data_IF_644763709103
#
_entry.id   IF_644763709103
#
_cell.length_a   1.000
_cell.length_b   1.000
_cell.length_c   1.000
_cell.angle_alpha   90.00
_cell.angle_beta   90.00
_cell.angle_gamma   90.00
#
_symmetry.space_group_name_H-M   'P 1'
#
loop_
_entity.id
_entity.type
_entity.pdbx_description
1 polymer ?
#
# COMPACT_ATOMS: atom_id res chain seq x y z
N UNK A 1 5.29 -7.80 18.62
CA UNK A 1 6.43 -7.63 18.08
C UNK A 1 6.52 -6.97 17.02
N UNK A 2 7.94 -5.86 17.35
CA UNK A 2 8.21 -4.97 16.32
C UNK A 2 8.81 -5.66 15.03
N UNK A 3 8.39 -6.03 13.59
CA UNK A 3 9.09 -6.44 12.92
C UNK A 3 9.41 -5.47 11.67
N UNK A 4 10.86 -5.32 11.70
CA UNK A 4 11.49 -4.26 10.98
C UNK A 4 12.13 -5.14 9.54
N UNK A 5 12.32 -5.06 8.90
CA UNK A 5 12.88 -6.01 7.65
C UNK A 5 14.74 -5.17 7.35
N UNK A 6 14.47 -3.88 7.43
CA UNK A 6 16.04 -3.42 8.18
C UNK A 6 16.49 -3.28 9.21
N UNK A 7 17.47 -3.30 9.24
CA UNK A 7 18.57 -3.72 9.63
C UNK A 7 18.84 -2.87 11.40
N UNK A 8 18.63 -1.28 10.68
CA UNK A 8 18.40 -0.06 11.44
C UNK A 8 17.29 -0.09 12.14
N UNK A 9 16.13 -0.80 12.16
CA UNK A 9 15.17 -0.39 12.28
C UNK A 9 14.29 1.43 12.12
N UNK A 10 13.04 1.24 12.75
CA UNK A 10 12.73 2.44 12.64
C UNK A 10 13.14 2.98 14.42
N UNK A 11 13.69 4.10 14.32
CA UNK A 11 13.75 5.00 15.87
C UNK A 11 13.34 6.42 16.08
N UNK A 12 12.45 5.71 16.98
CA UNK A 12 11.31 6.66 17.54
C UNK A 12 11.69 8.30 17.98
N UNK A 13 12.90 7.95 18.63
CA UNK A 13 13.89 9.76 18.63
C UNK A 13 14.14 9.96 17.65
N UNK A 14 14.05 9.47 16.24
CA UNK A 14 14.48 10.24 15.27
C UNK A 14 13.32 10.81 14.28
N UNK A 15 13.18 11.72 14.01
CA UNK A 15 12.43 12.71 12.56
C UNK A 15 12.25 11.51 11.72
N UNK A 16 11.15 11.24 11.12
CA UNK A 16 10.74 10.63 9.52
C UNK A 16 11.72 11.43 8.41
N UNK A 17 12.00 10.87 7.99
CA UNK A 17 12.51 11.49 6.50
C UNK A 17 11.98 11.39 5.18
N UNK A 18 12.69 11.62 4.60
CA UNK A 18 12.71 10.98 3.21
C UNK A 18 13.27 9.80 2.63
N UNK A 19 14.25 9.81 3.21
CA UNK A 19 15.06 8.31 2.53
C UNK A 19 15.71 8.42 4.11
N UNK A 20 16.73 7.66 3.78
CA UNK A 20 17.48 6.79 5.08
C UNK A 20 16.55 5.41 6.17
N UNK A 21 17.59 5.23 7.31
CA UNK A 21 16.68 4.38 7.86
C UNK A 21 15.29 4.67 8.56
N UNK A 22 15.16 6.14 8.62
CA UNK A 22 14.13 6.59 9.14
C UNK A 22 13.43 6.95 7.94
N UNK A 23 13.68 6.73 6.61
CA UNK A 23 12.68 6.98 5.39
C UNK A 23 11.54 6.26 4.84
N UNK A 24 10.67 6.74 4.30
CA UNK A 24 10.00 6.04 3.31
C UNK A 24 10.69 5.44 1.99
N UNK A 25 11.88 6.40 1.02
CA UNK A 25 12.22 5.73 0.37
C UNK A 25 13.76 5.47 0.65
N UNK A 26 13.57 4.71 -0.83
CA UNK A 26 15.70 4.22 -0.86
C UNK A 26 15.49 2.97 0.15
N UNK A 27 16.55 2.26 0.28
CA UNK A 27 16.74 1.34 1.49
C UNK A 27 16.73 1.48 2.80
N UNK A 28 15.94 1.17 4.12
CA UNK A 28 16.66 1.57 5.24
C UNK A 28 17.27 1.15 5.55
N UNK A 29 18.69 -0.05 4.96
CA UNK A 29 19.95 -0.17 5.88
C UNK A 29 20.89 0.78 5.70
N UNK A 30 20.48 2.01 5.05
CA UNK A 30 20.98 2.99 5.12
C UNK A 30 21.06 4.31 5.87
N UNK A 31 21.74 5.16 6.51
CA UNK A 31 21.62 6.27 7.58
C UNK A 31 21.57 6.99 6.78
N UNK A 32 22.53 7.32 6.11
CA UNK A 32 22.73 8.68 4.76
C UNK A 32 21.54 8.55 3.72
N UNK A 33 21.06 9.22 3.68
CA UNK A 33 19.38 10.13 2.77
C UNK A 33 19.89 9.79 1.45
N UNK A 34 20.90 9.80 0.55
CA UNK A 34 21.61 10.26 -0.75
C UNK A 34 22.56 8.39 -0.98
N UNK A 35 22.87 7.70 -0.16
CA UNK A 35 22.76 5.92 0.02
C UNK A 35 21.38 5.66 0.02
N UNK A 36 21.04 5.91 0.53
CA UNK A 36 19.79 4.63 0.77
C UNK A 36 18.85 5.09 -0.51
N UNK A 37 18.89 5.90 -1.52
CA UNK A 37 18.41 6.28 -2.84
C UNK A 37 19.15 6.03 -3.83
N UNK A 38 20.41 5.63 -3.52
CA UNK A 38 21.32 6.02 -5.00
C UNK A 38 21.12 4.78 -5.63
N UNK A 39 21.47 4.88 -6.95
CA UNK A 39 21.00 4.35 -8.72
C UNK A 39 19.78 3.97 -8.63
N UNK A 40 18.97 4.74 -7.67
CA UNK A 40 17.32 4.72 -8.11
C UNK A 40 16.90 5.11 -9.41
N UNK A 41 16.91 6.29 -9.81
CA UNK A 41 16.87 6.72 -11.24
C UNK A 41 17.41 6.39 -11.86
N UNK A 42 18.46 6.34 -11.84
CA UNK A 42 19.86 5.75 -12.61
C UNK A 42 19.59 4.28 -13.25
N UNK A 43 18.76 3.39 -12.60
CA UNK A 43 18.34 2.04 -12.86
C UNK A 43 17.36 1.75 -14.13
N UNK A 44 16.88 0.33 -14.80
CA UNK A 44 16.21 0.18 -15.68
C UNK A 44 14.92 -0.58 -14.50
N UNK A 45 13.65 0.92 -14.80
CA UNK A 45 12.22 0.47 -14.10
C UNK A 45 10.72 -0.12 -15.15
N UNK A 46 11.80 -0.30 -16.28
CA UNK A 46 11.12 -0.57 -17.00
C UNK A 46 9.97 -2.18 -16.96
N UNK A 47 10.32 -2.85 -15.76
CA UNK A 47 9.66 -4.19 -15.02
C UNK A 47 8.62 -3.17 -14.15
N UNK A 48 8.36 -1.88 -14.15
CA UNK A 48 7.08 -1.52 -12.70
C UNK A 48 6.11 -0.36 -13.93
N UNK A 49 6.44 -0.15 -15.15
CA UNK A 49 5.57 0.24 -15.86
C UNK A 49 5.00 -0.54 -16.74
N UNK A 50 3.87 0.09 -16.99
CA UNK A 50 2.62 -0.84 -18.01
C UNK A 50 3.07 -0.94 -19.54
N UNK A 51 2.88 -2.22 -19.83
CA UNK A 51 3.58 -2.56 -21.10
C UNK A 51 4.04 -3.91 -20.88
N UNK A 52 5.02 -4.15 -22.24
CA UNK A 52 5.33 -5.61 -22.38
C UNK A 52 6.57 -6.19 -21.38
N UNK A 53 7.20 -4.93 -21.23
CA UNK A 53 8.64 -4.78 -19.95
C UNK A 53 7.64 -4.76 -18.54
N UNK A 54 6.76 -5.38 -18.19
CA UNK A 54 5.96 -5.09 -16.81
C UNK A 54 5.94 -6.59 -16.06
N UNK A 55 6.64 -6.65 -14.88
CA UNK A 55 6.37 -7.84 -14.33
C UNK A 55 6.80 -7.85 -12.82
N UNK A 56 5.97 -8.14 -12.05
CA UNK A 56 6.41 -8.35 -10.56
C UNK A 56 7.51 -8.96 -9.86
N UNK A 57 7.83 -10.27 -11.74
CA UNK A 57 9.34 -10.63 -11.32
C UNK A 57 10.72 -9.96 -10.77
N UNK A 58 11.41 -10.06 -10.35
CA UNK A 58 12.80 -8.53 -10.30
C UNK A 58 12.13 -7.60 -9.38
N UNK A 59 11.08 -7.16 -9.09
CA UNK A 59 10.71 -6.07 -8.17
C UNK A 59 11.43 -6.39 -7.25
N UNK A 60 11.73 -4.77 -6.54
CA UNK A 60 12.39 -5.27 -5.14
C UNK A 60 14.34 -5.81 -5.25
N UNK A 61 14.60 -6.06 -6.32
CA UNK A 61 16.02 -6.45 -6.58
C UNK A 61 17.31 -5.04 -6.25
N UNK A 62 16.40 -4.08 -6.54
CA UNK A 62 17.47 -2.79 -6.23
C UNK A 62 16.35 -1.27 -5.75
N UNK A 63 16.47 -0.06 -5.75
CA UNK A 63 16.03 0.94 -4.93
C UNK A 63 15.34 1.46 -6.60
N UNK A 64 15.99 1.70 -7.95
CA UNK A 64 15.28 1.57 -8.97
C UNK A 64 14.39 0.59 -9.63
N UNK A 65 14.45 -0.74 -9.30
CA UNK A 65 13.19 -1.59 -9.60
C UNK A 65 12.36 -2.25 -8.53
N UNK A 66 12.24 -0.87 -7.43
CA UNK A 66 11.00 -1.07 -6.42
C UNK A 66 10.28 0.01 -6.62
N UNK A 67 8.97 -0.69 -6.42
CA UNK A 67 8.11 0.40 -6.74
C UNK A 67 7.76 2.02 -6.48
N UNK A 68 7.75 2.91 -7.54
CA UNK A 68 8.18 4.78 -6.36
C UNK A 68 9.34 4.63 -5.51
N UNK A 69 11.02 3.66 -5.82
CA UNK A 69 11.62 3.93 -5.57
C UNK A 69 11.71 3.59 -3.50
N UNK A 70 10.25 2.82 -3.38
CA UNK A 70 9.87 2.24 -2.01
C UNK A 70 10.88 0.24 -1.89
N UNK A 71 12.00 0.66 -1.33
CA UNK A 71 12.78 -0.55 -1.36
C UNK A 71 11.96 -1.61 -1.14
N UNK A 72 12.10 -2.57 -2.05
CA UNK A 72 11.45 -3.72 -1.34
C UNK A 72 9.82 -4.14 -1.80
N UNK A 73 8.80 -2.93 -2.51
CA UNK A 73 7.87 -2.93 -2.84
C UNK A 73 7.86 -2.74 -3.90
N UNK A 74 6.40 -3.89 -4.39
CA UNK A 74 6.14 -4.08 -5.67
C UNK A 74 4.57 -3.44 -6.21
N UNK A 75 4.71 -3.03 -6.81
CA UNK A 75 3.05 -3.09 -7.90
C UNK A 75 3.54 -2.80 -9.06
N UNK A 76 2.48 -1.25 -9.82
CA UNK A 76 2.60 -1.10 -11.73
C UNK A 76 2.45 0.63 -11.39
N UNK A 77 3.62 0.71 -12.36
CA UNK A 77 3.75 2.59 -12.35
C UNK A 77 2.88 2.75 -12.90
N UNK A 78 1.81 3.59 -13.30
CA UNK A 78 1.52 4.08 -14.41
C UNK A 78 2.68 5.29 -15.09
N UNK A 79 1.94 5.33 -16.78
CA UNK A 79 3.06 5.70 -17.72
C UNK A 79 3.54 7.02 -17.27
N UNK A 80 2.20 8.07 -16.53
CA UNK A 80 2.85 9.62 -16.23
C UNK A 80 3.37 9.62 -15.14
N UNK A 81 3.58 8.48 -14.20
CA UNK A 81 3.74 9.01 -13.04
C UNK A 81 2.64 8.97 -12.23
N UNK A 82 1.58 8.67 -12.43
CA UNK A 82 0.03 9.06 -12.14
C UNK A 82 -0.13 10.68 -12.11
N UNK A 83 0.44 11.50 -13.19
CA UNK A 83 0.37 12.73 -13.07
C UNK A 83 -1.32 13.03 -13.99
N UNK A 84 -2.09 12.57 -14.46
CA UNK A 84 -3.18 12.05 -14.73
C UNK A 84 -4.27 10.90 -13.63
N UNK A 85 -5.83 10.90 -13.61
CA UNK A 85 -6.12 9.89 -13.43
C UNK A 85 -7.51 10.06 -13.71
N UNK A 86 -7.73 8.39 -13.50
CA UNK A 86 -9.12 7.68 -13.71
C UNK A 86 -8.99 6.36 -13.25
N UNK A 87 -9.60 5.65 -13.87
CA UNK A 87 -11.08 4.61 -13.58
C UNK A 87 -9.56 3.45 -13.85
N UNK A 88 -9.04 3.33 -15.21
CA UNK A 88 -7.97 3.42 -15.92
C UNK A 88 -6.47 3.51 -15.77
N UNK A 89 -6.40 4.43 -15.17
CA UNK A 89 -5.31 5.70 -15.22
C UNK A 89 -4.91 5.70 -13.68
N UNK A 90 -4.17 4.45 -13.13
CA UNK A 90 -3.65 4.80 -12.46
C UNK A 90 -2.44 3.66 -11.54
N UNK A 91 -1.86 4.31 -10.84
CA UNK A 91 -0.72 3.26 -10.00
C UNK A 91 -1.63 1.74 -9.36
N UNK A 92 -1.63 0.88 -9.35
CA UNK A 92 -1.38 -0.47 -8.87
C UNK A 92 -0.59 -0.94 -7.43
N UNK A 93 -1.25 -1.39 -6.75
CA UNK A 93 -0.42 -1.74 -5.26
C UNK A 93 -0.55 -3.06 -4.94
N UNK A 94 0.31 -3.70 -4.77
CA UNK A 94 0.39 -5.40 -4.37
C UNK A 94 -0.41 -5.63 -3.17
N UNK A 95 -1.19 -6.61 -3.20
CA UNK A 95 -1.66 -6.47 -1.79
C UNK A 95 -1.24 -7.95 -1.47
N UNK A 96 -1.03 -8.48 -0.20
CA UNK A 96 -0.47 -9.81 0.35
C UNK A 96 -2.39 -10.19 1.03
N UNK A 97 -2.28 -11.21 1.44
CA UNK A 97 -3.51 -11.99 2.54
C UNK A 97 -2.49 -11.58 3.64
N UNK A 98 -3.26 -11.34 4.82
CA UNK A 98 -3.13 -11.10 5.88
C UNK A 98 -2.75 -11.50 6.89
N UNK A 99 -2.96 -13.13 6.87
CA UNK A 99 -1.96 -14.68 6.92
C UNK A 99 -0.80 -14.50 7.02
N UNK A 100 -0.93 -14.32 5.55
CA UNK A 100 0.80 -14.58 4.66
C UNK A 100 1.81 -13.50 4.46
N UNK A 101 1.61 -12.42 5.69
CA UNK A 101 2.38 -11.36 6.16
C UNK A 101 3.46 -11.70 6.87
N UNK A 102 3.98 -12.70 7.00
CA UNK A 102 4.97 -13.32 7.51
C UNK A 102 6.19 -12.42 8.07
N UNK A 103 5.81 -12.42 9.31
CA UNK A 103 6.59 -10.88 9.95
C UNK A 103 7.65 -10.85 9.40
N UNK A 104 7.80 -9.40 9.00
CA UNK A 104 8.94 -8.76 8.00
C UNK A 104 9.92 -8.12 9.12
N UNK A 105 10.50 -9.30 9.47
CA UNK A 105 11.77 -9.18 10.62
C UNK A 105 12.89 -9.90 8.98
N UNK A 106 12.84 -9.60 8.18
CA UNK A 106 13.85 -9.44 7.39
C UNK A 106 13.31 -9.40 6.05
N UNK A 107 13.84 -8.66 4.59
CA UNK A 107 14.47 -7.95 3.96
C UNK A 107 13.70 -9.32 2.87
N UNK A 108 13.91 -10.67 3.25
CA UNK A 108 13.83 -11.74 2.23
C UNK A 108 12.71 -12.73 2.44
N UNK A 109 12.07 -11.86 3.93
CA UNK A 109 10.58 -12.22 4.26
C UNK A 109 9.71 -11.33 3.64
N UNK A 110 9.44 -10.29 3.43
CA UNK A 110 9.04 -9.10 2.76
C UNK A 110 8.10 -9.95 1.67
N UNK A 111 6.57 -9.69 1.16
CA UNK A 111 6.33 -9.72 0.26
C UNK A 111 6.17 -8.69 -0.72
N UNK A 112 6.24 -7.96 -0.44
CA UNK A 112 6.59 -6.47 -1.52
C UNK A 112 5.39 -5.60 -1.34
N UNK A 113 4.38 -5.80 -0.04
CA UNK A 113 2.83 -4.83 -0.14
C UNK A 113 3.07 -3.55 0.37
N UNK A 114 2.58 -2.39 0.12
CA UNK A 114 2.49 -1.50 0.37
C UNK A 114 2.00 -1.02 2.05
N UNK A 115 1.53 -1.81 2.54
CA UNK A 115 0.92 -1.94 4.03
C UNK A 115 2.21 -2.85 4.67
N UNK A 116 3.02 -3.53 4.36
CA UNK A 116 4.50 -3.92 4.94
C UNK A 116 5.47 -2.87 4.97
N UNK A 117 5.53 -2.05 4.20
CA UNK A 117 6.59 -0.47 3.85
C UNK A 117 5.89 0.58 4.77
N UNK A 118 4.59 0.56 5.46
CA UNK A 118 3.54 1.12 6.66
C UNK A 118 4.39 0.88 8.04
N UNK A 119 4.65 -0.56 8.07
CA UNK A 119 4.22 -1.34 9.08
C UNK A 119 5.71 -1.45 9.80
N UNK A 120 6.60 -0.76 8.75
CA UNK A 120 7.93 -0.24 8.95
C UNK A 120 8.11 0.59 10.19
N UNK A 121 7.24 1.28 10.53
CA UNK A 121 7.32 2.56 11.29
C UNK A 121 6.22 1.90 11.95
N UNK A 122 5.32 1.49 11.38
CA UNK A 122 3.52 1.65 12.41
C UNK A 122 3.12 0.39 12.55
N UNK A 123 4.31 -0.64 12.89
CA UNK A 123 3.82 -1.88 13.13
C UNK A 123 2.93 -2.44 13.40
N UNK A 124 2.09 -1.79 14.60
CA UNK A 124 0.47 -2.20 15.41
C UNK A 124 -0.48 -2.23 14.92
N UNK A 125 -0.11 -1.14 13.61
CA UNK A 125 -1.65 -1.41 12.21
C UNK A 125 -1.27 -2.31 11.39
N UNK A 126 -0.43 -3.26 11.69
CA UNK A 126 -0.51 -4.20 10.28
C UNK A 126 -0.26 -5.78 10.86
N UNK A 127 0.47 -5.87 12.59
CA UNK A 127 0.84 -7.19 12.69
C UNK A 127 -0.41 -7.54 13.38
N UNK A 128 -0.88 -9.10 13.17
CA UNK A 128 -1.76 -9.52 13.32
C UNK A 128 -1.95 -9.80 15.57
N UNK A 129 -2.74 -10.18 15.52
CA UNK A 129 -2.94 -10.60 17.46
C UNK A 129 -3.39 -9.53 18.03
N UNK A 130 -3.42 -9.50 20.06
CA UNK A 130 -3.83 -8.33 20.17
C UNK A 130 -3.54 -7.24 20.33
N UNK A 131 -1.80 -7.24 20.20
CA UNK A 131 -0.99 -6.17 20.22
C UNK A 131 -1.50 -5.28 18.92
N UNK A 132 -2.19 -6.21 17.55
CA UNK A 132 -2.15 -5.63 16.27
C UNK A 132 -3.75 -5.43 15.71
N UNK A 133 -4.14 -5.78 14.79
CA UNK A 133 -5.37 -5.42 13.93
C UNK A 133 -6.19 -6.53 14.84
N UNK A 134 -5.86 -7.64 15.48
CA UNK A 134 -6.66 -8.44 15.86
C UNK A 134 -6.39 -9.92 14.61
N UNK A 135 -7.09 -11.20 14.93
CA UNK A 135 -6.97 -12.24 14.25
C UNK A 135 -8.70 -12.50 13.53
N UNK A 136 -9.11 -12.19 13.80
CA UNK A 136 -10.24 -12.08 12.83
C UNK A 136 -11.57 -10.88 12.90
N UNK A 137 -12.74 -11.14 12.87
CA UNK A 137 -13.69 -9.79 12.79
C UNK A 137 -14.32 -10.53 13.96
N UNK A 138 -14.67 -9.65 15.42
CA UNK A 138 -14.65 -7.90 14.99
C UNK A 138 -13.05 -8.25 15.21
N UNK A 139 -12.70 -6.78 14.36
CA UNK A 139 -11.41 -6.66 14.55
C UNK A 139 -11.05 -5.87 15.52
N UNK A 140 -9.68 -5.62 16.21
CA UNK A 140 -8.95 -4.68 16.70
C UNK A 140 -9.32 -3.19 16.62
N UNK A 141 -8.59 -3.29 15.28
CA UNK A 141 -8.01 -1.76 14.48
C UNK A 141 -8.91 -2.42 13.07
N UNK A 142 -9.02 -1.14 12.49
CA UNK A 142 -8.75 -1.42 10.80
C UNK A 142 -7.98 -2.16 10.04
N UNK A 143 -8.75 -3.20 9.87
CA UNK A 143 -7.70 -4.36 8.82
C UNK A 143 -6.78 -3.61 7.88
N UNK A 144 -5.88 -3.93 7.31
CA UNK A 144 -5.00 -4.04 6.57
C UNK A 144 -4.72 -5.17 5.66
N UNK A 145 -4.45 -5.42 5.06
CA UNK A 145 -3.78 -7.15 3.97
C UNK A 145 -5.17 -7.60 4.09
N UNK A 146 -6.26 -7.44 4.28
CA UNK A 146 -7.65 -8.38 4.42
C UNK A 146 -8.36 -8.05 3.15
N UNK A 147 -8.85 -9.87 2.69
CA UNK A 147 -9.62 -9.90 1.51
C UNK A 147 -10.93 -8.56 1.71
N UNK A 148 -11.43 -8.04 0.64
CA UNK A 148 -12.63 -7.21 0.88
C UNK A 148 -13.42 -8.56 0.47
N UNK A 149 -14.66 -8.91 1.57
CA UNK A 149 -15.97 -9.93 1.23
C UNK A 149 -16.30 -10.18 0.11
N UNK A 150 -16.82 -10.75 -1.18
CA UNK A 150 -17.48 -11.36 -2.07
C UNK A 150 -18.92 -11.26 -1.58
N UNK A 151 -18.98 -10.59 -0.47
CA UNK A 151 -20.34 -11.02 0.61
C UNK A 151 -21.17 -9.66 1.49
N UNK A 152 -22.59 -10.06 1.80
CA UNK A 152 -23.00 -8.75 2.45
C UNK A 152 -22.75 -7.08 2.12
N UNK A 153 -22.28 -6.18 2.88
CA UNK A 153 -22.26 -4.77 2.31
C UNK A 153 -20.92 -4.47 1.73
N UNK A 154 -20.07 -5.75 1.37
CA UNK A 154 -19.06 -5.55 0.44
C UNK A 154 -19.70 -6.03 -1.08
N UNK A 155 -20.37 -6.52 -1.13
CA UNK A 155 -20.28 -7.58 -2.60
C UNK A 155 -20.92 -6.20 -3.83
N UNK A 156 -21.57 -5.56 -3.01
CA UNK A 156 -21.99 -3.90 -4.12
C UNK A 156 -20.57 -3.09 -4.79
N UNK A 157 -19.67 -3.35 -3.93
CA UNK A 157 -18.75 -2.51 -4.33
C UNK A 157 -17.35 -2.88 -5.28
N UNK A 158 -18.02 -3.92 -5.93
CA UNK A 158 -16.99 -4.56 -7.36
C UNK A 158 -17.87 -4.14 -8.68
N UNK A 159 -16.88 -2.87 -8.22
CA UNK A 159 -17.48 -1.48 -9.28
C UNK A 159 -16.14 -0.60 -10.26
N UNK A 160 -16.46 0.38 -10.25
CA UNK A 160 -15.47 1.31 -10.82
C UNK A 160 -14.34 1.50 -9.86
N UNK A 161 -13.28 1.33 -10.35
CA UNK A 161 -12.05 1.71 -9.41
C UNK A 161 -12.19 3.78 -9.24
N UNK A 162 -11.35 3.94 -7.48
CA UNK A 162 -11.72 5.04 -7.31
C UNK A 162 -10.25 5.70 -6.75
N UNK A 163 -9.74 6.27 -6.99
CA UNK A 163 -8.07 6.83 -6.49
C UNK A 163 -8.65 7.58 -5.14
N UNK A 164 -9.65 7.73 -4.51
CA UNK A 164 -10.28 8.26 -3.23
C UNK A 164 -10.19 7.21 -2.49
N UNK A 165 -10.56 5.66 -3.23
CA UNK A 165 -10.40 4.69 -2.04
C UNK A 165 -9.08 3.35 -3.14
N UNK A 166 -8.27 3.53 -3.15
CA UNK A 166 -7.32 2.65 -3.88
C UNK A 166 -7.07 1.37 -2.88
N UNK A 167 -7.18 0.70 -3.72
CA UNK A 167 -6.73 -1.25 -2.97
C UNK A 167 -5.60 -1.59 -3.83
N UNK A 168 -5.89 -3.33 -2.87
CA UNK A 168 -4.17 -3.99 -3.55
C UNK A 168 -4.76 -5.07 -3.89
N UNK A 169 -3.51 -5.03 -4.92
CA UNK A 169 -4.54 -6.06 -6.02
C UNK A 169 -3.32 -7.58 -5.44
N UNK A 170 -4.20 -8.68 -5.38
CA UNK A 170 -3.91 -9.71 -5.01
C UNK A 170 -2.61 -10.48 -5.89
N UNK A 171 -2.57 -10.09 -7.51
CA UNK A 171 -1.88 -10.10 -8.49
C UNK A 171 -2.25 -8.63 -9.44
N UNK A 172 -0.74 -8.56 -10.05
CA UNK A 172 -0.72 -7.87 -11.44
C UNK A 172 -0.22 -8.72 -11.95
N UNK A 173 -1.21 -9.04 -13.65
CA UNK A 173 -0.71 -9.56 -14.67
C UNK A 173 0.65 -9.40 -15.58
N UNK A 174 1.65 -9.76 -15.73
CA UNK A 174 3.11 -9.65 -16.02
C UNK A 174 2.22 -9.02 -17.81
N UNK A 175 3.26 -8.41 -17.82
CA UNK A 175 2.24 -7.65 -19.48
C UNK A 175 1.20 -6.81 -19.30
N UNK A 176 0.95 -6.32 -17.70
CA UNK A 176 -0.54 -5.80 -17.90
C UNK A 176 -0.04 -4.27 -18.50
N UNK A 177 -0.82 -3.95 -19.97
CA UNK A 177 -0.83 -2.86 -19.93
C UNK A 177 -1.40 -1.49 -20.15
N UNK A 178 -2.68 -1.52 -18.95
CA UNK A 178 -3.09 -0.87 -17.95
C UNK A 178 -3.57 -0.71 -16.84
N UNK A 179 -4.06 -0.05 -15.95
CA UNK A 179 -4.66 -0.35 -14.85
C UNK A 179 -6.36 -0.73 -15.03
N UNK A 180 -6.67 -1.79 -13.87
CA UNK A 180 -7.66 -2.33 -13.75
C UNK A 180 -8.83 -1.64 -13.45
N UNK A 181 -9.54 -1.03 -13.99
CA UNK A 181 -10.72 -0.32 -14.20
C UNK A 181 -11.87 -0.20 -12.68
N UNK A 182 -11.58 -1.19 -12.60
CA UNK A 182 -12.44 -2.09 -11.05
C UNK A 182 -11.78 -2.57 -9.92
N UNK A 183 -12.40 -2.09 -8.66
CA UNK A 183 -12.42 -3.20 -7.91
C UNK A 183 -12.97 -4.73 -8.19
N UNK A 184 -12.46 -5.33 -7.50
CA UNK A 184 -13.09 -6.93 -7.39
C UNK A 184 -13.34 -7.52 -5.94
N UNK A 185 -13.73 -7.45 -5.43
CA UNK A 185 -14.07 -8.12 -4.16
C UNK A 185 -14.38 -9.28 -3.99
N UNK A 186 -13.61 -10.05 -3.19
CA UNK A 186 -13.24 -11.50 -2.95
C UNK A 186 -11.49 -11.57 -3.68
N UNK A 187 -11.04 -10.83 -3.69
CA UNK A 187 -10.10 -11.14 -4.77
C UNK A 187 -9.11 -9.71 -3.89
N UNK A 188 -9.59 -8.27 -4.03
CA UNK A 188 -9.08 -6.91 -3.93
C UNK A 188 -8.69 -6.96 -2.40
N UNK A 189 -8.36 -6.10 -1.82
CA UNK A 189 -7.74 -6.36 -0.49
C UNK A 189 -7.70 -4.73 -0.12
N UNK A 190 -8.44 -4.61 1.28
CA UNK A 190 -8.03 -3.25 1.83
C UNK A 190 -6.23 -3.00 2.37
N UNK A 191 -5.80 -1.67 2.09
CA UNK A 191 -4.35 -1.32 2.17
C UNK A 191 -4.78 -0.24 2.94
N UNK A 192 -3.42 0.08 3.59
CA UNK A 192 -3.11 1.82 4.25
C UNK A 192 -3.53 2.75 3.50
N UNK A 193 -3.57 2.38 2.48
CA UNK A 193 -3.57 3.71 1.54
C UNK A 193 -4.83 3.62 0.69
N UNK A 194 -5.93 2.70 1.19
CA UNK A 194 -7.40 3.09 0.69
C UNK A 194 -7.58 3.77 1.52
N UNK A 195 -7.58 4.57 2.94
CA UNK A 195 -8.00 5.58 3.58
C UNK A 195 -6.91 6.47 3.28
N UNK A 196 -5.53 6.40 3.48
CA UNK A 196 -4.59 7.22 4.26
C UNK A 196 -3.56 8.03 2.59
N UNK A 197 -3.22 9.24 2.55
CA UNK A 197 -2.56 9.45 1.37
C UNK A 197 -0.82 9.78 2.09
N UNK A 198 0.23 9.23 1.65
CA UNK A 198 1.71 9.24 1.99
C UNK A 198 1.89 10.41 2.84
N UNK A 199 2.04 11.24 1.42
CA UNK A 199 2.97 12.53 1.97
C UNK A 199 1.92 13.71 2.58
N UNK A 200 0.74 13.47 2.89
CA UNK A 200 -0.45 14.43 3.89
C UNK A 200 -1.71 14.44 2.96
N UNK A 201 -2.32 15.30 3.67
CA UNK A 201 -3.54 15.58 2.87
C UNK A 201 -4.26 16.58 3.43
N UNK A 202 -4.71 17.32 3.18
CA UNK A 202 -5.96 18.45 3.56
C UNK A 202 -6.70 18.09 4.88
N UNK A 203 -6.88 17.09 4.89
CA UNK A 203 -7.73 16.15 5.85
C UNK A 203 -7.10 15.63 7.54
N UNK A 204 -7.62 15.62 8.36
CA UNK A 204 -7.07 15.02 9.48
C UNK A 204 -6.73 13.65 9.34
N UNK A 205 -5.53 13.18 10.02
CA UNK A 205 -4.86 12.00 10.32
C UNK A 205 -4.20 11.64 8.99
N UNK A 206 -4.19 12.32 7.64
CA UNK A 206 -3.78 12.49 6.63
C UNK A 206 -4.64 11.53 5.45
N UNK A 207 -6.37 11.46 6.13
CA UNK A 207 -7.14 10.85 5.25
C UNK A 207 -7.63 11.26 3.84
N UNK A 208 -8.10 10.94 2.65
CA UNK A 208 -8.27 10.77 1.72
C UNK A 208 -9.58 11.44 1.82
N UNK A 209 -10.31 11.90 2.92
CA UNK A 209 -11.54 12.31 2.80
C UNK A 209 -11.70 12.58 4.49
N UNK A 210 -12.66 13.96 3.93
CA UNK A 210 -13.13 14.05 5.73
C UNK A 210 -14.26 13.11 6.25
N UNK A 211 -13.94 13.07 7.80
CA UNK A 211 -14.53 12.40 8.75
C UNK A 211 -15.42 13.41 9.89
N UNK A 212 -15.20 14.51 9.86
CA UNK A 212 -14.69 15.00 10.77
C UNK A 212 -16.72 16.00 11.31
N UNK A 213 -17.30 15.90 10.20
CA UNK A 213 -18.59 16.80 10.41
C UNK A 213 -19.70 16.05 9.53
N UNK A 214 -19.47 15.44 7.94
CA UNK A 214 -20.28 14.41 7.32
C UNK A 214 -19.68 13.67 6.94
N UNK A 215 -20.49 13.10 6.16
CA UNK A 215 -20.28 11.36 5.29
C UNK A 215 -21.07 10.71 4.12
N UNK A 216 -20.76 11.95 2.95
CA UNK A 216 -21.83 10.90 2.04
C UNK A 216 -21.69 9.65 1.53
N UNK A 217 -23.44 9.34 1.28
CA UNK A 217 -23.35 7.67 0.79
C UNK A 217 -21.73 7.41 -0.20
N UNK A 218 -21.23 6.56 -0.40
CA UNK A 218 -20.28 6.13 -0.97
C UNK A 218 -19.14 6.92 -1.50
N UNK A 219 -18.72 7.66 -0.07
CA UNK A 219 -17.59 8.57 -0.01
C UNK A 219 -16.88 7.98 1.33
N UNK A 220 -15.01 8.45 1.56
CA UNK A 220 -14.98 7.76 2.21
C UNK A 220 -14.72 6.32 2.26
N UNK A 221 -15.08 5.89 3.87
CA UNK A 221 -15.15 4.33 4.24
C UNK A 221 -17.01 3.92 4.24
N UNK A 222 -17.83 4.87 3.64
CA UNK A 222 -18.66 4.48 3.03
C UNK A 222 -19.12 3.95 1.55
N UNK A 223 -18.03 4.08 0.97
CA UNK A 223 -17.51 3.88 -0.05
C UNK A 223 -17.22 1.70 -0.28
N UNK A 224 -17.05 0.90 0.85
CA UNK A 224 -16.47 -0.20 0.95
C UNK A 224 -17.61 -0.49 1.95
N UNK A 225 -18.30 0.23 3.23
CA UNK A 225 -19.38 0.21 4.04
C UNK A 225 -20.86 0.40 3.36
N UNK A 226 -21.33 -0.36 2.39
CA UNK A 226 -22.43 0.36 1.85
C UNK A 226 -23.40 0.16 2.70
N UNK A 227 -23.76 -0.13 3.80
CA UNK A 227 -25.28 -0.90 5.08
C UNK A 227 -24.49 0.41 5.66
N UNK A 228 -23.66 1.21 6.12
CA UNK A 228 -24.05 2.46 6.69
C UNK A 228 -24.45 3.81 6.45
N UNK A 229 -25.10 4.31 7.66
CA UNK A 229 -25.45 5.26 6.97
C UNK A 229 -24.81 6.61 6.86
N UNK A 230 -25.14 7.72 6.07
CA UNK A 230 -24.45 8.91 6.20
C UNK A 230 -24.95 9.19 7.06
N UNK A 231 -23.78 10.44 7.46
CA UNK A 231 -24.04 11.45 8.63
C UNK A 231 -23.78 12.94 8.57
#
# INVERSE_FOLDING_TARGET
MRSYPSTSGFQTSSRLTCAGANGCHGNRDQTDQWDAVSGGHHGDDTILQYGSGFTLTGQGASVATSYRFLYKIKGAEDNDWHNTRSTTDHNEYLGEDYANRGTTDSWANMKGTISELCAECHANYHVSGSGGIGTASPWIRHPTDVLIPNSGEYASISTTYDDETPVGRSTIANGATAASGTVAAGTDRVICLSCHRAHGSDQNDNLRFSYSTSLSAGAGCLHCHTNKDAY
#
